data_IF_385470031263
#
_entry.id   IF_385470031263
#
_cell.length_a   1.000
_cell.length_b   1.000
_cell.length_c   1.000
_cell.angle_alpha   90.00
_cell.angle_beta   90.00
_cell.angle_gamma   90.00
#
_symmetry.space_group_name_H-M   'P 1'
#
loop_
_entity.id
_entity.type
_entity.pdbx_description
1 polymer ?
#
# COMPACT_ATOMS: atom_id res chain seq x y z
N UNK A 1 50.21 25.88 -26.67
CA UNK A 1 49.18 25.58 -27.64
C UNK A 1 48.38 24.44 -26.98
N UNK A 2 47.43 24.74 -25.93
CA UNK A 2 46.44 23.92 -25.54
C UNK A 2 45.19 23.62 -26.39
N UNK A 3 44.95 22.38 -26.95
CA UNK A 3 43.50 22.32 -27.61
C UNK A 3 43.06 21.42 -26.24
N UNK A 4 42.26 21.40 -25.75
CA UNK A 4 41.27 21.01 -24.63
C UNK A 4 39.96 20.28 -25.27
N UNK A 5 39.98 19.05 -25.18
CA UNK A 5 38.85 18.26 -25.89
C UNK A 5 37.51 19.04 -24.75
N UNK A 6 36.33 19.32 -25.79
CA UNK A 6 35.31 19.32 -24.99
C UNK A 6 34.95 17.74 -25.21
N UNK A 7 34.85 17.16 -24.06
CA UNK A 7 34.24 16.02 -23.42
C UNK A 7 32.87 16.27 -22.94
N UNK A 8 31.94 15.90 -24.29
CA UNK A 8 30.49 15.38 -24.39
C UNK A 8 30.16 14.92 -23.25
N UNK A 9 29.80 15.75 -21.47
CA UNK A 9 29.06 14.75 -20.65
C UNK A 9 27.42 14.28 -21.44
N UNK A 10 27.49 13.10 -21.72
CA UNK A 10 26.00 12.58 -22.02
C UNK A 10 25.33 12.52 -21.19
N UNK A 11 24.92 13.18 -19.84
CA UNK A 11 24.13 13.42 -19.18
C UNK A 11 22.78 12.47 -19.37
N UNK A 12 22.91 11.94 -18.18
CA UNK A 12 22.06 10.28 -18.33
C UNK A 12 20.97 10.80 -17.94
N UNK A 13 19.92 10.85 -18.75
CA UNK A 13 18.85 11.67 -18.80
C UNK A 13 17.53 10.44 -18.11
N UNK A 14 18.20 10.20 -16.98
CA UNK A 14 17.04 9.15 -16.06
C UNK A 14 16.01 10.36 -15.89
N UNK A 15 14.80 9.74 -16.43
CA UNK A 15 13.51 10.50 -16.25
C UNK A 15 13.42 11.24 -14.51
N UNK A 16 13.01 12.12 -14.39
CA UNK A 16 12.94 12.43 -12.68
C UNK A 16 11.65 11.61 -12.06
N UNK A 17 11.66 10.98 -11.55
CA UNK A 17 10.69 10.40 -10.15
C UNK A 17 9.50 10.71 -10.58
N UNK A 18 9.48 12.27 -10.47
CA UNK A 18 7.72 12.70 -10.02
C UNK A 18 7.44 12.92 -12.06
N UNK A 19 8.23 13.50 -12.57
CA UNK A 19 8.07 12.87 -14.42
C UNK A 19 7.50 11.26 -14.58
N UNK A 20 7.70 10.59 -13.63
CA UNK A 20 7.49 9.25 -14.20
C UNK A 20 6.09 8.91 -13.45
N UNK A 21 6.57 9.76 -12.07
CA UNK A 21 5.12 9.39 -11.71
C UNK A 21 3.95 9.92 -12.07
N UNK A 22 3.74 10.88 -12.79
CA UNK A 22 2.58 11.81 -14.09
C UNK A 22 2.45 11.17 -15.15
N UNK A 23 3.18 10.65 -15.43
CA UNK A 23 3.17 9.79 -16.41
C UNK A 23 2.36 8.15 -16.45
N UNK A 24 2.67 7.68 -15.09
CA UNK A 24 1.95 6.74 -14.49
C UNK A 24 0.54 7.00 -14.18
N UNK A 25 0.13 8.31 -14.08
CA UNK A 25 -1.09 8.36 -13.51
C UNK A 25 -2.09 8.78 -14.73
N UNK A 26 -1.12 9.01 -15.70
CA UNK A 26 -2.08 9.47 -17.02
C UNK A 26 -1.57 8.16 -18.11
N UNK A 27 -1.64 7.42 -17.98
CA UNK A 27 -0.95 5.82 -18.31
C UNK A 27 -2.66 5.13 -17.71
N UNK A 28 -2.62 4.90 -16.32
CA UNK A 28 -3.65 4.80 -15.68
C UNK A 28 -4.74 4.75 -15.77
N UNK A 29 -4.84 6.60 -15.82
CA UNK A 29 -6.69 7.12 -16.47
C UNK A 29 -6.68 6.78 -17.81
N UNK A 30 -6.38 6.52 -18.64
CA UNK A 30 -6.05 6.42 -20.12
C UNK A 30 -7.10 4.64 -20.23
N UNK A 31 -5.96 4.12 -19.60
CA UNK A 31 -6.07 2.84 -19.36
C UNK A 31 -7.87 2.40 -19.28
N UNK A 32 -8.01 3.02 -18.29
CA UNK A 32 -9.82 3.17 -17.28
C UNK A 32 -10.75 3.71 -18.51
N UNK A 33 -10.29 4.84 -19.20
CA UNK A 33 -11.04 5.67 -19.93
C UNK A 33 -11.36 4.81 -21.18
N UNK A 34 -10.24 3.98 -22.00
CA UNK A 34 -10.32 2.75 -22.49
C UNK A 34 -11.56 1.78 -22.09
N UNK A 35 -10.88 0.88 -21.71
CA UNK A 35 -11.59 0.19 -20.63
C UNK A 35 -12.95 0.38 -20.20
N UNK A 36 -13.65 1.82 -19.82
CA UNK A 36 -14.80 1.71 -19.74
C UNK A 36 -15.31 2.28 -21.28
N UNK A 37 -14.74 2.83 -21.98
CA UNK A 37 -15.38 2.96 -23.84
C UNK A 37 -15.55 1.81 -24.16
N UNK A 38 -14.43 0.07 -23.54
CA UNK A 38 -14.60 -1.06 -24.65
C UNK A 38 -15.84 -1.39 -23.85
N UNK A 39 -16.18 -1.28 -22.51
CA UNK A 39 -17.18 -1.68 -21.67
C UNK A 39 -19.03 -1.11 -22.12
N UNK A 40 -18.59 -0.26 -22.68
CA UNK A 40 -19.88 0.71 -22.66
C UNK A 40 -20.42 0.05 -24.82
N UNK A 41 -18.87 -0.16 -25.50
CA UNK A 41 -18.95 -0.36 -26.51
C UNK A 41 -19.81 -1.88 -26.46
N UNK A 42 -19.09 -2.18 -26.03
CA UNK A 42 -19.55 -4.02 -25.47
C UNK A 42 -20.90 -4.11 -25.28
N UNK A 43 -21.20 -3.29 -24.39
CA UNK A 43 -22.89 -3.69 -23.57
C UNK A 43 -23.92 -3.32 -24.78
N UNK A 44 -23.56 -1.78 -25.47
CA UNK A 44 -24.32 -2.05 -27.10
C UNK A 44 -23.95 -3.00 -28.22
N UNK A 45 -22.63 -3.18 -28.17
CA UNK A 45 -22.93 -4.31 -29.69
C UNK A 45 -23.51 -5.64 -29.24
N UNK A 46 -23.66 -6.21 -27.99
CA UNK A 46 -23.52 -7.25 -27.55
C UNK A 46 -24.80 -7.69 -26.47
N UNK A 47 -25.32 -6.30 -26.47
CA UNK A 47 -26.79 -6.47 -25.50
C UNK A 47 -27.84 -7.39 -26.04
N UNK A 48 -29.30 -7.09 -25.48
CA UNK A 48 -30.49 -7.98 -25.98
C UNK A 48 -30.82 -7.05 -27.29
N UNK A 49 -31.16 -5.88 -27.49
CA UNK A 49 -31.73 -5.05 -28.38
C UNK A 49 -30.74 -4.66 -29.45
N UNK A 50 -30.01 -4.54 -29.38
CA UNK A 50 -28.98 -4.10 -30.94
C UNK A 50 -28.94 -4.86 -31.79
N UNK A 51 -28.51 -6.38 -31.30
CA UNK A 51 -28.25 -7.30 -32.31
C UNK A 51 -29.44 -7.70 -32.96
N UNK A 52 -30.75 -7.76 -32.26
CA UNK A 52 -31.53 -8.09 -32.70
C UNK A 52 -32.62 -7.07 -33.36
N UNK A 53 -32.34 -5.90 -33.14
CA UNK A 53 -32.37 -4.95 -34.27
C UNK A 53 -32.07 -4.89 -35.11
N UNK A 54 -30.92 -5.03 -35.28
CA UNK A 54 -29.57 -5.13 -36.70
C UNK A 54 -30.13 -6.07 -37.19
N UNK A 55 -30.17 -6.96 -36.99
CA UNK A 55 -30.53 -8.90 -37.65
C UNK A 55 -32.05 -8.06 -38.37
N UNK A 56 -32.82 -7.76 -37.74
CA UNK A 56 -34.35 -7.81 -38.14
C UNK A 56 -34.83 -5.81 -38.84
N UNK A 57 -33.96 -5.25 -39.10
CA UNK A 57 -34.46 -3.64 -39.44
C UNK A 57 -32.87 -3.45 -40.37
N UNK A 58 -33.15 -2.84 -41.33
CA UNK A 58 -32.52 -1.67 -41.96
C UNK A 58 -30.70 -1.83 -42.05
N UNK A 59 -30.24 -1.60 -43.12
CA UNK A 59 -29.04 -1.61 -43.57
C UNK A 59 -28.24 -0.83 -42.60
N UNK A 60 -28.70 0.53 -42.22
CA UNK A 60 -27.62 1.21 -40.96
C UNK A 60 -27.77 0.71 -40.15
N UNK A 61 -28.38 0.17 -39.83
CA UNK A 61 -28.21 -0.90 -37.71
C UNK A 61 -27.34 -1.58 -37.78
N UNK A 62 -27.56 -2.36 -39.23
CA UNK A 62 -26.42 -3.34 -39.44
C UNK A 62 -25.14 -3.13 -39.55
N UNK A 63 -25.10 -1.41 -40.47
CA UNK A 63 -23.32 -1.29 -40.19
C UNK A 63 -23.07 -0.56 -38.87
N UNK A 64 -24.01 0.14 -38.23
CA UNK A 64 -23.67 0.27 -37.26
C UNK A 64 -23.59 -0.58 -35.96
N UNK A 65 -24.12 -1.22 -36.17
CA UNK A 65 -23.58 -3.02 -35.19
C UNK A 65 -21.97 -3.61 -35.67
N UNK A 66 -22.09 -3.46 -36.90
CA UNK A 66 -20.18 -4.30 -37.36
C UNK A 66 -19.17 -3.14 -37.55
N UNK A 67 -19.29 -1.70 -37.40
CA UNK A 67 -18.63 -0.89 -36.87
C UNK A 67 -18.19 -0.85 -35.18
N UNK A 68 -19.71 -0.95 -34.37
CA UNK A 68 -18.71 -1.33 -33.33
C UNK A 68 -18.07 -2.84 -32.62
N UNK A 69 -18.22 -3.89 -33.52
CA UNK A 69 -17.77 -5.14 -33.74
C UNK A 69 -16.27 -5.10 -34.25
N UNK A 70 -16.19 -4.10 -35.10
CA UNK A 70 -15.05 -3.40 -35.72
C UNK A 70 -14.36 -2.94 -34.58
N UNK A 71 -14.50 -1.85 -34.12
CA UNK A 71 -14.12 -1.18 -33.28
C UNK A 71 -13.37 -2.16 -31.82
N UNK A 72 -14.34 -2.69 -31.69
CA UNK A 72 -13.98 -3.77 -30.06
C UNK A 72 -12.99 -4.88 -30.57
N UNK A 73 -12.74 -5.35 -31.96
CA UNK A 73 -12.03 -6.37 -32.88
C UNK A 73 -10.91 -5.90 -33.26
N UNK A 74 -10.61 -4.46 -33.37
CA UNK A 74 -9.48 -4.32 -34.55
C UNK A 74 -8.24 -3.64 -33.64
N UNK A 75 -7.09 -4.10 -33.68
CA UNK A 75 -5.69 -4.22 -32.84
C UNK A 75 -5.59 -2.45 -33.15
N UNK A 76 -5.86 -1.58 -33.66
CA UNK A 76 -5.82 -0.25 -34.33
C UNK A 76 -6.77 0.36 -33.00
N UNK A 77 -7.59 -0.15 -32.76
CA UNK A 77 -9.03 0.45 -32.04
C UNK A 77 -8.41 0.28 -30.44
N UNK A 78 -9.65 -0.40 -29.96
CA UNK A 78 -9.39 -1.01 -28.48
C UNK A 78 -8.81 -1.90 -28.17
N UNK A 79 -8.08 -2.89 -28.87
CA UNK A 79 -7.15 -4.02 -29.15
C UNK A 79 -7.68 -5.53 -28.66
N UNK A 80 -8.99 -5.80 -29.35
CA UNK A 80 -10.01 -7.06 -28.88
C UNK A 80 -10.54 -7.22 -27.29
N UNK A 81 -11.62 -5.99 -26.70
CA UNK A 81 -11.84 -5.64 -25.66
C UNK A 81 -13.02 -6.17 -25.76
N UNK A 82 -13.95 -7.40 -25.94
CA UNK A 82 -16.04 -7.58 -26.12
C UNK A 82 -15.66 -7.69 -24.79
N UNK A 83 -16.30 -7.29 -23.59
CA UNK A 83 -16.79 -7.49 -22.36
C UNK A 83 -18.81 -7.87 -22.00
N UNK A 84 -19.05 -8.39 -21.58
CA UNK A 84 -20.18 -9.00 -21.65
C UNK A 84 -20.55 -10.77 -20.68
N UNK A 85 -21.82 -10.79 -20.21
CA UNK A 85 -21.97 -12.49 -19.80
C UNK A 85 -22.70 -12.91 -20.95
N UNK A 86 -22.24 -14.38 -21.55
CA UNK A 86 -23.40 -14.86 -22.61
C UNK A 86 -22.05 -15.27 -23.70
N UNK A 87 -22.82 -14.72 -25.00
CA UNK A 87 -22.30 -14.78 -26.28
C UNK A 87 -21.08 -14.45 -26.21
N UNK A 88 -20.55 -13.06 -25.57
CA UNK A 88 -19.49 -12.57 -25.23
C UNK A 88 -18.44 -13.35 -24.79
N UNK A 89 -18.68 -14.47 -23.93
CA UNK A 89 -17.81 -15.03 -23.69
C UNK A 89 -16.94 -16.10 -24.33
N UNK A 90 -18.33 -16.46 -25.31
CA UNK A 90 -17.72 -17.56 -26.63
C UNK A 90 -17.07 -16.49 -27.35
N UNK A 91 -17.12 -15.28 -27.32
CA UNK A 91 -16.44 -14.39 -28.72
C UNK A 91 -15.35 -13.96 -27.74
N UNK A 92 -14.96 -13.87 -26.58
CA UNK A 92 -13.68 -13.58 -25.29
C UNK A 92 -12.96 -15.07 -25.45
N UNK A 93 -13.26 -16.56 -25.96
CA UNK A 93 -12.84 -17.46 -25.83
C UNK A 93 -12.43 -17.32 -27.19
N UNK A 94 -12.63 -16.96 -28.50
CA UNK A 94 -11.45 -17.15 -29.44
C UNK A 94 -10.77 -15.92 -29.98
N UNK A 95 -10.57 -14.94 -28.81
CA UNK A 95 -9.82 -13.96 -29.20
C UNK A 95 -8.45 -14.12 -27.79
N UNK A 96 -8.73 -15.00 -26.57
CA UNK A 96 -7.84 -15.43 -26.21
C UNK A 96 -7.33 -16.55 -26.67
N UNK A 97 -7.70 -17.61 -27.67
CA UNK A 97 -7.18 -18.36 -28.54
C UNK A 97 -6.15 -17.53 -29.73
N UNK A 98 -6.39 -16.35 -29.73
CA UNK A 98 -5.95 -15.62 -30.84
C UNK A 98 -4.88 -14.46 -30.74
N UNK A 99 -4.39 -14.81 -29.58
CA UNK A 99 -3.56 -14.06 -29.03
C UNK A 99 -3.57 -12.45 -29.11
N UNK A 100 -4.98 -11.77 -28.87
CA UNK A 100 -4.87 -10.21 -29.24
C UNK A 100 -5.22 -9.85 -27.89
N UNK A 101 -4.60 -8.79 -27.38
CA UNK A 101 -3.95 -7.87 -25.80
C UNK A 101 -5.18 -7.09 -26.65
N UNK A 102 -5.85 -7.16 -25.31
CA UNK A 102 -6.34 -5.39 -24.50
C UNK A 102 -5.40 -4.23 -24.34
N UNK A 103 -5.63 -3.05 -25.54
CA UNK A 103 -5.24 -2.01 -25.50
C UNK A 103 -5.49 -1.67 -23.83
N UNK A 104 -6.71 -2.09 -23.20
CA UNK A 104 -6.60 -1.06 -21.50
C UNK A 104 -5.83 -1.65 -21.08
N UNK A 105 -5.01 -2.84 -21.67
CA UNK A 105 -4.79 -3.99 -20.36
C UNK A 105 -3.13 -3.64 -20.85
N UNK A 106 -3.05 -3.23 -21.91
CA UNK A 106 -1.47 -2.88 -22.23
C UNK A 106 -1.31 -1.92 -21.53
N UNK A 107 -1.48 -0.25 -22.02
CA UNK A 107 -1.79 0.56 -21.02
C UNK A 107 -1.93 0.15 -19.47
N UNK A 108 -2.51 -0.54 -19.04
CA UNK A 108 -2.76 -0.61 -17.31
C UNK A 108 -1.03 -1.37 -17.14
N UNK A 109 -0.97 -2.45 -17.49
CA UNK A 109 0.47 -2.96 -17.58
C UNK A 109 1.74 -2.21 -17.94
N UNK A 110 1.83 -1.31 -18.57
CA UNK A 110 2.45 -0.62 -18.63
C UNK A 110 2.89 0.70 -17.92
N UNK A 111 1.74 0.92 -17.67
CA UNK A 111 1.55 2.08 -16.06
C UNK A 111 2.30 1.16 -14.85
N UNK A 112 1.67 0.05 -14.71
CA UNK A 112 2.09 -0.98 -13.75
C UNK A 112 3.87 -1.09 -14.09
N UNK A 113 4.64 -1.22 -14.99
CA UNK A 113 6.11 -1.55 -15.06
C UNK A 113 6.64 -0.53 -14.92
N UNK A 114 5.99 0.76 -15.26
CA UNK A 114 6.57 2.13 -15.05
C UNK A 114 6.96 2.36 -13.13
N UNK A 115 5.55 2.22 -12.72
CA UNK A 115 5.45 2.38 -11.25
C UNK A 115 6.69 1.89 -10.45
N UNK A 116 6.71 0.52 -11.03
CA UNK A 116 7.91 -1.02 -10.57
C UNK A 116 9.61 -0.12 -10.61
N UNK A 117 9.65 0.34 -12.05
CA UNK A 117 10.69 0.97 -12.14
C UNK A 117 11.08 2.39 -11.57
N UNK A 118 10.09 3.32 -11.50
CA UNK A 118 10.47 4.63 -10.43
C UNK A 118 10.35 4.10 -8.87
N UNK A 119 9.81 3.09 -8.13
CA UNK A 119 10.41 2.71 -7.35
C UNK A 119 11.29 1.66 -6.83
N UNK A 120 12.01 1.78 -8.17
CA UNK A 120 13.40 1.01 -8.02
C UNK A 120 14.38 2.02 -8.39
N UNK A 121 14.15 3.17 -8.72
CA UNK A 121 15.09 4.54 -8.86
C UNK A 121 14.95 5.18 -7.38
N UNK A 122 13.66 5.29 -6.91
CA UNK A 122 13.38 5.62 -5.91
C UNK A 122 13.75 5.11 -4.23
N UNK A 123 14.28 3.54 -4.78
CA UNK A 123 14.72 2.86 -3.63
C UNK A 123 16.04 2.03 -3.83
N UNK A 124 16.99 2.35 -4.26
CA UNK A 124 18.42 1.82 -4.62
C UNK A 124 18.64 0.59 -4.69
N UNK A 125 18.24 0.10 -2.95
CA UNK A 125 18.06 -0.92 -2.26
C UNK A 125 17.56 -2.07 -2.32
N UNK A 126 16.47 -2.05 -3.53
CA UNK A 126 15.90 -2.54 -4.24
C UNK A 126 16.62 -3.63 -5.37
N UNK A 127 17.70 -3.13 -6.48
CA UNK A 127 18.07 -3.93 -7.17
C UNK A 127 19.37 -3.72 -7.23
N UNK A 128 19.59 -3.44 -6.22
CA UNK A 128 20.84 -3.84 -5.50
C UNK A 128 21.10 -5.24 -4.50
N UNK A 129 19.59 -6.14 -4.58
CA UNK A 129 19.93 -7.12 -4.41
C UNK A 129 19.51 -7.96 -5.64
N UNK A 130 20.39 -9.29 -5.57
CA UNK A 130 20.51 -9.68 -6.98
C UNK A 130 19.24 -10.43 -6.95
N UNK A 131 18.75 -11.16 -6.14
CA UNK A 131 17.17 -11.47 -6.03
C UNK A 131 16.20 -10.76 -6.42
N UNK A 132 15.84 -9.87 -5.85
CA UNK A 132 14.92 -8.61 -6.30
C UNK A 132 15.30 -8.59 -7.70
N UNK A 133 16.64 -8.31 -8.28
CA UNK A 133 17.09 -7.99 -9.27
C UNK A 133 15.99 -8.56 -10.48
N UNK A 134 15.98 -10.28 -10.03
CA UNK A 134 15.70 -11.24 -11.13
C UNK A 134 14.07 -11.09 -11.07
N UNK A 135 13.39 -11.41 -10.02
CA UNK A 135 12.11 -10.38 -10.13
C UNK A 135 11.57 -9.57 -10.90
N UNK A 136 12.27 -8.77 -10.33
CA UNK A 136 12.30 -7.29 -11.59
C UNK A 136 12.39 -7.81 -13.07
N UNK A 137 13.38 -8.23 -13.00
CA UNK A 137 13.68 -8.58 -14.44
C UNK A 137 12.65 -9.10 -15.20
N UNK A 138 12.10 -10.10 -14.83
CA UNK A 138 11.11 -10.97 -15.17
C UNK A 138 9.63 -10.41 -15.24
N UNK A 139 9.45 -9.88 -14.09
CA UNK A 139 8.05 -8.99 -14.43
C UNK A 139 8.48 -7.90 -16.23
N UNK A 140 9.82 -7.27 -16.05
CA UNK A 140 9.76 -6.29 -16.85
C UNK A 140 9.91 -7.22 -18.38
N UNK A 141 10.57 -8.78 -18.51
CA UNK A 141 10.04 -9.53 -19.44
C UNK A 141 8.96 -10.58 -20.36
N UNK A 142 8.18 -10.21 -19.12
CA UNK A 142 6.63 -10.61 -19.12
C UNK A 142 6.77 -12.23 -18.79
N UNK A 143 7.37 -12.60 -18.02
CA UNK A 143 8.20 -14.13 -17.78
C UNK A 143 7.62 -14.03 -16.34
N UNK A 144 5.92 -14.21 -16.22
CA UNK A 144 5.16 -14.72 -14.75
C UNK A 144 5.89 -16.02 -13.80
N UNK A 145 5.80 -16.96 -14.63
CA UNK A 145 6.14 -17.81 -13.77
C UNK A 145 7.93 -18.00 -13.41
N UNK A 146 8.57 -17.35 -14.42
CA UNK A 146 9.74 -17.16 -13.42
C UNK A 146 9.81 -16.36 -12.62
N UNK A 147 9.06 -14.62 -12.64
CA UNK A 147 8.90 -13.91 -11.31
C UNK A 147 8.47 -14.29 -10.06
N UNK A 148 7.18 -15.49 -10.41
CA UNK A 148 6.65 -16.46 -9.32
C UNK A 148 7.96 -17.07 -8.43
N UNK A 149 8.71 -18.36 -9.56
CA UNK A 149 10.13 -18.81 -9.32
C UNK A 149 11.01 -17.93 -8.20
N UNK A 150 10.94 -16.81 -8.89
CA UNK A 150 12.54 -15.97 -8.09
C UNK A 150 11.92 -15.33 -6.88
N UNK A 151 10.65 -14.99 -6.90
CA UNK A 151 10.36 -14.41 -5.74
C UNK A 151 10.34 -15.64 -4.32
N UNK A 152 9.70 -17.08 -4.93
CA UNK A 152 10.15 -17.95 -4.12
C UNK A 152 11.13 -18.28 -3.88
N UNK A 153 12.23 -18.03 -4.22
CA UNK A 153 13.56 -18.49 -4.29
C UNK A 153 14.20 -17.49 -3.41
N UNK A 154 13.63 -16.10 -3.43
CA UNK A 154 14.01 -14.78 -2.68
C UNK A 154 13.42 -15.08 -0.61
N UNK A 155 12.10 -15.94 -1.21
CA UNK A 155 11.63 -15.85 0.47
C UNK A 155 12.32 -16.91 0.96
N UNK A 156 12.90 -18.34 -0.06
CA UNK A 156 13.71 -18.91 0.42
C UNK A 156 14.90 -19.22 1.11
N UNK A 157 15.61 -18.00 0.48
CA UNK A 157 17.16 -17.76 0.92
C UNK A 157 17.11 -16.28 2.11
N UNK A 158 15.98 -15.64 2.32
CA UNK A 158 16.34 -14.36 3.00
C UNK A 158 14.90 -14.48 4.21
N UNK A 159 13.99 -15.42 3.60
CA UNK A 159 12.37 -15.52 4.58
C UNK A 159 11.36 -14.59 4.13
N UNK A 160 10.05 -14.63 4.20
CA UNK A 160 8.96 -14.36 3.99
C UNK A 160 9.58 -12.97 4.38
N UNK A 161 9.22 -11.83 5.70
CA UNK A 161 9.21 -11.42 6.17
C UNK A 161 10.31 -10.23 5.36
N UNK A 162 12.01 -10.13 5.42
CA UNK A 162 12.67 -9.58 4.75
C UNK A 162 12.32 -9.70 2.99
N UNK A 163 11.92 -10.64 2.19
CA UNK A 163 11.64 -10.65 1.06
C UNK A 163 10.48 -9.32 0.94
N UNK A 164 9.39 -9.65 1.61
CA UNK A 164 8.24 -8.33 1.60
C UNK A 164 8.74 -6.92 1.80
N UNK A 165 10.00 -7.08 2.46
CA UNK A 165 10.25 -5.88 2.71
C UNK A 165 10.81 -5.70 1.89
N UNK A 166 12.11 -5.92 1.20
CA UNK A 166 12.26 -5.41 0.04
C UNK A 166 11.64 -5.08 -0.94
N UNK A 167 10.62 -5.82 -1.31
CA UNK A 167 9.64 -5.98 -2.64
C UNK A 167 8.38 -4.58 -1.90
N UNK A 168 8.69 -4.77 -0.79
CA UNK A 168 7.24 -3.68 -0.54
C UNK A 168 6.75 -2.64 -1.35
N UNK A 169 7.55 -1.74 -1.67
CA UNK A 169 7.41 -0.44 -3.18
C UNK A 169 6.74 -0.62 -3.82
N UNK A 170 6.97 -1.91 -4.10
CA UNK A 170 6.62 -2.62 -5.71
C UNK A 170 5.62 -3.51 -5.83
N UNK A 171 4.87 -4.20 -4.75
CA UNK A 171 4.86 -5.33 -4.11
C UNK A 171 3.21 -5.63 -5.27
N UNK A 172 1.85 -4.05 -4.60
CA UNK A 172 1.07 -4.52 -5.03
C UNK A 172 0.57 -4.15 -6.37
N UNK A 173 2.24 -3.73 -6.99
CA UNK A 173 1.90 -3.13 -8.29
C UNK A 173 2.19 -4.62 -9.11
N UNK A 174 3.47 -5.42 -8.48
CA UNK A 174 3.55 -7.10 -9.01
C UNK A 174 2.70 -7.81 -9.04
N UNK A 175 1.69 -7.95 -8.03
CA UNK A 175 0.82 -8.83 -7.72
C UNK A 175 -0.27 -8.18 -8.83
N UNK A 176 -0.79 -6.89 -9.41
CA UNK A 176 -1.77 -6.31 -10.02
C UNK A 176 -1.35 -6.78 -11.87
N UNK A 177 -0.06 -6.67 -11.87
CA UNK A 177 0.85 -7.24 -13.28
C UNK A 177 0.21 -8.30 -13.73
N UNK A 178 0.69 -9.28 -12.87
CA UNK A 178 0.66 -10.80 -12.60
C UNK A 178 -1.17 -11.33 -12.68
N UNK A 179 -2.05 -10.17 -11.86
CA UNK A 179 -3.64 -10.89 -12.32
C UNK A 179 -4.10 -10.21 -13.29
N UNK A 180 -2.91 -9.25 -14.16
CA UNK A 180 -4.07 -8.86 -15.18
C UNK A 180 -3.40 -9.53 -16.84
N UNK A 181 -2.05 -10.10 -16.41
CA UNK A 181 -1.09 -10.90 -17.30
C UNK A 181 -1.73 -12.24 -17.33
N UNK A 182 -2.48 -13.07 -16.25
CA UNK A 182 -2.70 -14.35 -16.37
C UNK A 182 -3.85 -14.54 -16.75
N UNK A 183 -4.32 -15.95 -17.59
CA UNK A 183 -5.08 -16.44 -18.53
C UNK A 183 -6.65 -15.95 -17.37
N UNK A 184 -6.50 -15.88 -16.46
CA UNK A 184 -7.12 -16.07 -15.29
C UNK A 184 -8.78 -14.40 -14.80
N UNK A 185 -9.71 -14.66 -15.50
CA UNK A 185 -10.65 -13.78 -15.59
C UNK A 185 -10.91 -13.10 -14.08
N UNK A 186 -10.96 -13.87 -13.26
CA UNK A 186 -11.36 -13.77 -11.81
C UNK A 186 -10.44 -12.79 -11.11
N UNK A 187 -9.23 -12.78 -11.47
CA UNK A 187 -8.32 -11.78 -10.31
C UNK A 187 -7.95 -10.68 -11.26
N UNK A 188 -8.78 -10.28 -13.04
CA UNK A 188 -8.32 -9.09 -13.50
C UNK A 188 -8.79 -7.89 -12.65
N UNK A 189 -9.71 -8.24 -12.01
CA UNK A 189 -10.98 -7.06 -10.95
C UNK A 189 -9.91 -6.48 -10.08
N UNK A 190 -9.26 -7.11 -9.65
CA UNK A 190 -8.11 -6.86 -8.33
C UNK A 190 -7.36 -5.85 -8.95
N UNK A 191 -6.73 -6.72 -10.28
CA UNK A 191 -5.45 -6.34 -10.82
C UNK A 191 -5.54 -4.93 -11.72
N UNK A 192 -6.46 -4.85 -12.00
CA UNK A 192 -7.32 -3.43 -12.34
C UNK A 192 -7.66 -2.43 -11.83
N UNK A 193 -8.16 -2.60 -10.38
CA UNK A 193 -8.20 -1.61 -9.51
C UNK A 193 -7.07 -0.99 -8.89
N UNK A 194 -5.98 -1.66 -8.72
CA UNK A 194 -4.54 -1.51 -8.67
C UNK A 194 -3.69 -0.64 -9.83
N UNK A 195 -4.02 -0.98 -11.01
CA UNK A 195 -3.31 -0.39 -11.99
C UNK A 195 -3.82 1.26 -12.23
N UNK A 196 -5.28 0.96 -12.06
CA UNK A 196 -6.06 2.33 -12.59
C UNK A 196 -6.11 3.53 -11.23
N UNK A 197 -5.75 2.79 -10.04
CA UNK A 197 -5.64 3.99 -8.49
C UNK A 197 -6.81 3.87 -8.25
N UNK A 198 -8.09 3.59 -8.98
CA UNK A 198 -9.73 3.60 -7.80
C UNK A 198 -9.53 2.71 -6.61
N UNK A 199 -9.23 3.07 -5.71
CA UNK A 199 -9.12 2.73 -4.45
C UNK A 199 -10.75 2.38 -4.12
N UNK A 200 -11.60 1.46 -4.43
CA UNK A 200 -13.04 1.09 -4.06
C UNK A 200 -12.64 0.72 -2.04
N UNK A 201 -13.62 1.89 -1.68
CA UNK A 201 -14.58 1.56 -0.51
C UNK A 201 -14.44 0.27 -0.87
N UNK A 202 -13.91 -1.23 -1.18
CA UNK A 202 -14.72 -2.47 -1.54
C UNK A 202 -15.29 -3.19 0.02
N UNK A 203 -16.81 -2.88 0.07
CA UNK A 203 -17.16 -3.96 0.96
C UNK A 203 -16.83 -5.62 0.74
N UNK A 204 -15.51 -6.38 1.90
CA UNK A 204 -14.98 -7.37 1.65
C UNK A 204 -15.38 -8.41 0.90
N UNK A 205 -16.13 -8.49 0.09
CA UNK A 205 -16.74 -9.59 -0.61
C UNK A 205 -15.29 -10.66 -1.20
N UNK A 206 -15.09 -11.73 -0.91
CA UNK A 206 -14.05 -12.96 -0.28
C UNK A 206 -12.44 -13.06 0.23
N UNK A 207 -12.92 -12.35 1.42
CA UNK A 207 -11.83 -12.44 2.43
C UNK A 207 -10.32 -12.43 1.95
N UNK A 208 -9.91 -12.16 0.66
CA UNK A 208 -8.63 -11.71 0.48
C UNK A 208 -7.67 -10.59 0.88
N UNK A 209 -9.50 -9.80 0.51
CA UNK A 209 -8.57 -8.33 1.09
C UNK A 209 -8.34 -8.39 2.98
N UNK A 210 -8.73 -9.22 3.31
CA UNK A 210 -8.89 -9.27 4.94
C UNK A 210 -8.02 -10.21 5.01
N UNK A 211 -7.37 -11.11 4.09
CA UNK A 211 -6.44 -11.94 4.38
C UNK A 211 -4.97 -11.10 4.13
N UNK A 212 -5.03 -10.09 2.87
CA UNK A 212 -3.74 -9.33 2.24
C UNK A 212 -3.45 -8.54 3.52
N UNK A 213 -4.63 -7.72 4.78
CA UNK A 213 -4.79 -6.80 5.14
C UNK A 213 -4.38 -7.70 6.18
N UNK A 214 -4.91 -9.07 6.70
CA UNK A 214 -4.10 -9.41 7.83
C UNK A 214 -2.52 -10.13 7.79
N UNK A 215 -2.02 -10.32 6.83
CA UNK A 215 -0.80 -10.19 6.10
C UNK A 215 -0.39 -9.24 6.33
N UNK A 216 -0.05 -8.00 5.35
CA UNK A 216 0.63 -7.17 6.00
C UNK A 216 0.34 -6.16 7.25
N UNK A 217 -1.02 -6.72 8.28
CA UNK A 217 -0.77 -6.51 9.68
C UNK A 217 0.06 -7.78 10.24
N UNK A 218 0.32 -8.06 9.77
CA UNK A 218 1.57 -9.70 10.49
C UNK A 218 2.31 -9.21 10.43
N UNK A 219 2.15 -7.74 11.13
CA UNK A 219 3.32 -7.44 12.16
C UNK A 219 4.39 -8.39 12.91
N UNK A 220 5.91 -8.63 12.24
CA UNK A 220 6.69 -9.67 12.83
C UNK A 220 6.38 -9.62 14.74
N UNK A 221 6.60 -10.44 15.24
CA UNK A 221 6.28 -11.65 15.79
C UNK A 221 6.54 -10.53 17.06
N UNK A 222 5.76 -9.61 18.21
CA UNK A 222 6.03 -8.77 18.90
C UNK A 222 7.26 -8.91 20.12
N UNK A 223 8.04 -8.36 20.31
CA UNK A 223 9.04 -8.17 21.33
C UNK A 223 8.33 -8.22 22.34
N UNK A 224 8.36 -9.40 23.36
CA UNK A 224 7.74 -8.90 24.79
C UNK A 224 8.32 -8.04 25.49
N UNK A 225 7.60 -6.49 25.96
CA UNK A 225 7.89 -5.69 26.56
C UNK A 225 9.00 -6.60 28.12
N UNK A 226 10.27 -5.21 28.16
CA UNK A 226 11.06 -5.83 29.34
C UNK A 226 10.37 -5.42 30.17
N UNK A 227 9.90 -6.67 31.50
CA UNK A 227 9.58 -6.74 32.37
C UNK A 227 9.59 -5.26 33.42
N UNK A 228 11.18 -4.56 32.98
CA UNK A 228 11.68 -3.69 34.18
C UNK A 228 11.37 -2.49 33.54
N UNK A 229 10.84 -1.98 32.26
CA UNK A 229 10.54 -0.97 31.22
C UNK A 229 9.14 -0.75 32.26
N UNK A 230 8.23 -1.74 32.05
CA UNK A 230 6.57 -1.91 32.22
C UNK A 230 6.76 -1.16 34.15
N UNK A 231 7.48 -1.81 34.54
CA UNK A 231 7.27 -1.37 36.33
C UNK A 231 7.62 -0.48 36.55
N UNK A 232 8.20 0.51 35.55
CA UNK A 232 8.49 2.32 36.05
C UNK A 232 8.00 2.73 35.63
N UNK A 233 6.74 2.64 34.71
CA UNK A 233 5.73 3.28 33.92
C UNK A 233 5.09 3.79 34.18
N UNK A 234 4.68 5.38 34.58
CA UNK A 234 3.60 6.00 35.34
C UNK A 234 1.70 5.61 34.90
N UNK A 235 1.85 5.05 35.99
CA UNK A 235 0.35 4.62 35.64
C UNK A 235 -1.01 5.49 36.48
N UNK A 236 -0.33 6.99 36.95
CA UNK A 236 -1.52 7.27 37.66
C UNK A 236 -2.49 7.69 36.48
N UNK A 237 -1.93 8.35 34.80
CA UNK A 237 -3.45 8.40 34.45
C UNK A 237 -3.13 9.98 34.05
N UNK A 238 -1.83 11.06 34.75
CA UNK A 238 -1.24 12.27 34.06
C UNK A 238 -0.69 12.89 32.67
N UNK A 239 -1.53 13.67 32.49
CA UNK A 239 -0.32 14.27 31.17
C UNK A 239 1.11 14.86 31.66
N UNK A 240 1.49 14.67 32.54
CA UNK A 240 3.16 14.94 33.15
C UNK A 240 3.57 13.40 33.28
N UNK A 241 2.62 12.10 33.56
CA UNK A 241 2.99 10.88 33.74
C UNK A 241 3.13 10.34 32.05
N UNK A 242 2.32 10.75 31.24
CA UNK A 242 2.51 10.18 29.99
C UNK A 242 3.55 11.05 29.34
N UNK A 243 3.67 12.36 29.94
CA UNK A 243 5.27 12.91 29.08
C UNK A 243 6.61 11.95 29.76
N UNK A 244 6.61 11.82 30.98
CA UNK A 244 7.75 10.70 31.49
C UNK A 244 7.80 9.45 30.79
N UNK A 245 6.26 9.00 30.68
CA UNK A 245 6.40 7.76 29.81
C UNK A 245 7.08 7.91 28.41
N UNK A 246 6.62 8.92 27.87
CA UNK A 246 7.24 9.31 26.50
C UNK A 246 8.84 9.87 26.07
N UNK A 247 9.19 10.03 27.82
CA UNK A 247 10.76 10.20 27.27
C UNK A 247 11.26 8.56 27.59
N UNK A 248 10.90 8.04 28.76
CA UNK A 248 11.47 6.55 28.57
C UNK A 248 11.78 5.98 27.86
N UNK A 249 10.29 5.42 26.94
CA UNK A 249 10.40 4.67 25.87
C UNK A 249 11.37 5.63 24.56
N UNK A 250 11.48 6.98 24.70
CA UNK A 250 12.05 7.58 23.22
C UNK A 250 13.27 7.00 23.16
N UNK A 251 14.19 6.17 24.13
CA UNK A 251 16.00 5.96 24.32
C UNK A 251 15.96 4.88 23.63
N UNK A 252 14.37 3.77 23.43
CA UNK A 252 14.20 2.77 23.16
C UNK A 252 14.08 2.71 21.71
N UNK A 253 13.69 3.47 20.73
CA UNK A 253 13.35 4.16 19.48
C UNK A 253 12.49 2.20 19.06
N UNK A 254 11.44 2.96 17.79
CA UNK A 254 10.65 2.18 17.64
C UNK A 254 9.63 1.80 18.55
N UNK A 255 9.15 2.05 19.74
CA UNK A 255 8.16 1.83 20.63
C UNK A 255 7.05 2.35 20.16
N UNK A 256 6.04 1.45 21.14
CA UNK A 256 4.69 2.27 21.44
C UNK A 256 4.36 2.22 22.65
N UNK A 257 3.93 3.05 23.39
CA UNK A 257 3.09 2.35 24.82
C UNK A 257 1.59 2.98 24.66
N UNK A 258 0.22 2.19 24.40
CA UNK A 258 -0.68 1.98 24.58
C UNK A 258 -1.29 2.15 26.22
N UNK A 259 -1.60 2.99 26.70
CA UNK A 259 -2.29 2.79 27.68
C UNK A 259 -4.08 2.92 27.83
N UNK A 260 -4.58 2.30 28.55
CA UNK A 260 -6.04 1.96 28.28
C UNK A 260 -6.77 3.06 29.62
N UNK A 261 -7.52 3.87 29.37
CA UNK A 261 -7.46 4.86 30.88
C UNK A 261 -8.96 5.23 30.62
N UNK A 262 -9.77 4.93 31.96
CA UNK A 262 -10.80 5.50 32.51
C UNK A 262 -11.21 7.02 32.90
N UNK A 263 -11.56 7.90 31.68
CA UNK A 263 -11.78 8.97 31.70
C UNK A 263 -12.85 9.62 33.16
N UNK A 264 -12.96 10.55 32.78
CA UNK A 264 -13.81 10.90 34.27
C UNK A 264 -15.01 11.29 34.20
N UNK A 265 -15.44 10.90 32.83
CA UNK A 265 -17.22 10.53 32.90
C UNK A 265 -17.04 8.94 32.42
N UNK A 266 -16.03 7.88 32.98
CA UNK A 266 -16.45 6.16 32.91
C UNK A 266 -16.33 5.84 32.11
N UNK A 267 -15.91 6.99 30.33
CA UNK A 267 -15.76 6.21 29.04
C UNK A 267 -14.32 5.80 29.30
N UNK A 268 -14.01 4.46 28.70
CA UNK A 268 -12.12 4.44 28.02
C UNK A 268 -12.08 4.59 27.35
N UNK A 269 -10.51 5.37 27.42
CA UNK A 269 -9.90 5.94 26.12
C UNK A 269 -8.69 5.72 26.51
N UNK A 270 -7.66 5.51 24.94
CA UNK A 270 -6.69 5.01 24.84
C UNK A 270 -5.57 6.45 24.88
N UNK A 271 -4.60 6.48 25.60
CA UNK A 271 -3.39 7.25 25.25
C UNK A 271 -2.33 6.45 24.60
N UNK A 272 -2.23 6.75 23.46
CA UNK A 272 -0.81 6.24 22.45
C UNK A 272 0.45 7.07 22.37
N UNK A 273 1.53 6.38 23.13
CA UNK A 273 2.95 7.40 23.15
C UNK A 273 3.48 6.82 22.51
N UNK A 274 4.44 7.64 21.50
CA UNK A 274 5.18 6.91 20.53
C UNK A 274 6.22 7.92 20.27
N UNK A 275 7.69 6.32 20.58
CA UNK A 275 9.15 7.06 20.73
C UNK A 275 9.33 7.81 19.49
N UNK A 276 9.16 7.53 18.02
CA UNK A 276 9.71 7.47 16.73
C UNK A 276 10.00 6.13 16.62
N UNK A 277 10.86 6.36 14.91
CA UNK A 277 11.38 5.38 14.42
C UNK A 277 12.65 4.88 15.09
N UNK A 278 13.20 3.75 14.93
CA UNK A 278 14.21 2.96 15.46
C UNK A 278 15.64 4.10 15.07
N UNK A 279 16.45 4.06 16.32
CA UNK A 279 18.05 5.08 16.64
C UNK A 279 18.83 5.52 15.23
N UNK A 280 18.81 4.61 14.24
CA UNK A 280 19.61 4.72 13.29
C UNK A 280 19.29 4.41 12.10
N UNK A 281 17.43 4.81 12.13
CA UNK A 281 16.96 4.76 10.65
C UNK A 281 16.70 6.13 10.11
N UNK A 282 17.35 7.27 10.30
CA UNK A 282 17.42 8.79 10.13
C UNK A 282 16.23 9.32 9.82
N UNK A 283 16.07 10.88 10.24
CA UNK A 283 15.66 11.61 10.34
C UNK A 283 14.46 11.98 9.42
N UNK A 284 14.63 10.85 8.27
CA UNK A 284 13.88 11.04 6.66
C UNK A 284 12.22 10.75 7.20
N UNK A 285 11.87 11.56 5.95
CA UNK A 285 10.00 11.49 5.89
C UNK A 285 10.09 10.34 6.04
N UNK A 286 10.14 9.41 4.91
CA UNK A 286 10.08 8.22 4.65
C UNK A 286 9.92 7.18 5.86
N UNK A 287 10.79 7.17 6.33
CA UNK A 287 10.89 6.41 8.10
C UNK A 287 10.02 6.89 8.85
N UNK A 288 9.59 8.10 9.28
CA UNK A 288 8.41 8.92 9.71
C UNK A 288 7.03 7.96 9.19
N UNK A 289 6.95 8.05 7.90
CA UNK A 289 5.57 7.24 7.30
C UNK A 289 5.51 5.71 7.47
N UNK A 290 7.01 5.34 7.19
CA UNK A 290 6.68 3.83 7.30
C UNK A 290 6.53 3.02 9.07
N UNK A 291 7.14 4.28 9.93
CA UNK A 291 6.80 3.89 11.15
C UNK A 291 5.10 4.40 11.69
N UNK A 292 4.89 5.14 10.76
CA UNK A 292 3.31 5.64 10.90
C UNK A 292 2.52 4.11 10.75
N UNK A 293 2.80 3.95 9.67
CA UNK A 293 1.90 2.94 8.82
C UNK A 293 1.96 1.44 10.19
N UNK A 294 3.22 1.36 10.44
CA UNK A 294 3.27 0.23 11.29
C UNK A 294 2.70 0.48 12.60
N UNK A 295 2.66 1.97 12.72
CA UNK A 295 1.83 2.22 14.50
C UNK A 295 0.29 2.00 14.23
N UNK A 296 -0.21 2.29 13.04
CA UNK A 296 -1.73 2.60 12.83
C UNK A 296 -2.14 0.82 12.76
N UNK A 297 -1.38 0.35 11.78
CA UNK A 297 -1.72 -1.22 12.02
C UNK A 297 -1.94 -2.27 13.32
N UNK A 298 -0.81 -1.64 14.38
CA UNK A 298 -0.66 -2.21 15.68
C UNK A 298 -1.39 -1.47 16.32
N UNK A 299 -2.32 -0.46 16.03
CA UNK A 299 -3.32 0.13 17.42
C UNK A 299 -4.87 -0.78 16.18
N UNK A 300 -5.32 -0.97 14.90
CA UNK A 300 -6.13 -1.35 14.50
C UNK A 300 -6.25 -3.04 14.76
N UNK A 301 -5.15 -3.64 15.51
CA UNK A 301 -5.02 -4.77 15.98
C UNK A 301 -5.47 -4.65 17.79
N UNK A 302 -5.32 -3.53 18.46
CA UNK A 302 -4.79 -3.51 20.07
C UNK A 302 -6.34 -2.70 20.24
N UNK A 303 -6.75 -1.77 19.87
CA UNK A 303 -7.86 -0.66 20.32
C UNK A 303 -9.24 -0.83 19.22
N UNK A 304 -10.02 -1.03 19.79
CA UNK A 304 -11.62 -1.37 19.31
C UNK A 304 -11.95 0.14 18.09
N UNK A 305 -12.43 -0.08 17.41
CA UNK A 305 -12.82 1.01 16.24
C UNK A 305 -14.20 1.89 17.05
N UNK A 306 -13.48 3.41 16.69
CA UNK A 306 -14.41 3.87 17.38
C UNK A 306 -14.25 4.51 18.50
N UNK A 307 -13.41 3.67 19.46
CA UNK A 307 -12.27 4.25 20.39
C UNK A 307 -11.50 5.54 20.77
N UNK A 308 -11.82 6.52 21.29
CA UNK A 308 -10.83 8.12 21.38
C UNK A 308 -9.84 8.12 21.49
N UNK A 309 -8.92 8.34 20.85
CA UNK A 309 -7.10 8.36 20.98
C UNK A 309 -6.65 9.54 21.33
N UNK A 310 -5.55 9.84 22.44
CA UNK A 310 -4.51 10.79 22.69
C UNK A 310 -3.14 10.08 21.78
N UNK A 311 -2.45 10.64 21.12
CA UNK A 311 -1.72 10.36 20.39
C UNK A 311 -0.48 11.30 21.01
N UNK A 312 0.70 11.27 21.47
CA UNK A 312 1.87 11.73 22.27
C UNK A 312 2.81 11.26 21.83
N UNK A 313 3.52 12.28 20.74
CA UNK A 313 4.77 12.04 20.33
C UNK A 313 5.83 13.68 20.80
N UNK A 314 6.82 12.93 21.12
CA UNK A 314 7.87 13.98 21.37
C UNK A 314 9.17 13.41 20.56
N UNK A 315 9.80 14.57 20.12
CA UNK A 315 11.16 14.39 19.75
C UNK A 315 10.54 13.99 18.41
N UNK A 316 11.29 12.54 17.79
CA UNK A 316 11.49 11.79 16.74
C UNK A 316 9.47 11.15 16.84
N UNK A 317 8.69 10.89 18.15
CA UNK A 317 7.66 10.14 17.93
C UNK A 317 6.49 11.27 17.31
N UNK A 318 6.91 12.62 17.18
CA UNK A 318 6.29 13.78 17.04
C UNK A 318 5.86 13.79 15.66
N UNK A 319 6.73 13.85 14.77
CA UNK A 319 5.89 14.04 13.26
C UNK A 319 5.48 12.58 12.80
N UNK A 320 5.99 11.41 13.67
CA UNK A 320 4.72 10.07 13.19
C UNK A 320 3.44 10.46 13.88
N UNK A 321 3.01 10.93 14.98
CA UNK A 321 1.60 11.70 15.50
C UNK A 321 1.11 12.21 14.65
N UNK A 322 2.12 13.50 14.00
CA UNK A 322 1.03 13.96 13.15
C UNK A 322 0.71 13.34 11.78
N UNK A 323 1.38 12.82 11.18
CA UNK A 323 1.16 11.92 10.23
C UNK A 323 -0.08 10.94 10.25
N UNK A 324 -0.10 10.25 11.40
CA UNK A 324 -1.64 9.34 12.10
C UNK A 324 -2.59 10.06 11.96
N UNK A 325 -2.50 11.29 12.25
CA UNK A 325 -3.74 12.27 12.83
C UNK A 325 -3.65 12.94 11.37
N UNK A 326 -3.10 12.76 10.35
CA UNK A 326 -3.63 13.50 9.30
C UNK A 326 -3.87 12.55 7.97
N UNK A 327 -4.09 11.06 8.51
CA UNK A 327 -4.48 10.41 8.01
C UNK A 327 -5.84 10.13 7.83
N UNK A 328 -7.01 10.27 6.59
CA UNK A 328 -7.83 9.96 6.46
C UNK A 328 -8.55 8.46 6.70
N UNK A 329 -7.61 7.50 6.08
CA UNK A 329 -7.96 5.87 6.81
C UNK A 329 -8.01 5.58 8.21
N UNK A 330 -6.74 6.42 8.96
CA UNK A 330 -6.87 6.12 10.46
C UNK A 330 -7.79 6.91 11.35
N UNK A 331 -8.32 8.22 10.88
CA UNK A 331 -9.33 8.86 11.61
C UNK A 331 -10.75 8.25 10.77
N UNK A 332 -10.70 7.91 9.89
CA UNK A 332 -12.07 7.35 9.70
C UNK A 332 -12.44 5.79 10.99
N UNK A 333 -11.61 5.39 11.14
CA UNK A 333 -11.49 3.82 12.03
C UNK A 333 -11.32 4.68 13.57
N UNK A 334 -10.85 5.75 13.88
CA UNK A 334 -10.54 6.50 15.14
C UNK A 334 -10.90 8.17 14.85
N UNK A 335 -12.50 8.27 15.16
CA UNK A 335 -12.58 9.64 15.19
C UNK A 335 -12.69 10.54 15.87
N UNK A 336 -12.18 10.38 17.15
CA UNK A 336 -11.61 11.18 17.74
C UNK A 336 -10.04 11.10 18.11
N UNK A 337 -9.40 11.85 17.06
CA UNK A 337 -7.70 11.55 17.72
C UNK A 337 -7.03 13.40 18.21
N UNK A 338 -6.29 13.43 19.20
CA UNK A 338 -5.90 13.96 19.62
C UNK A 338 -4.45 14.35 19.52
N UNK A 339 -3.56 14.84 19.34
CA UNK A 339 -1.92 14.88 18.94
C UNK A 339 -1.60 16.20 19.62
N UNK A 340 -0.20 15.58 20.57
CA UNK A 340 0.03 16.19 21.54
C UNK A 340 1.47 16.77 21.90
N UNK A 341 2.38 17.32 21.04
CA UNK A 341 4.05 17.21 21.01
C UNK A 341 4.80 17.26 22.90
N UNK A 342 3.49 18.23 23.37
CA UNK A 342 4.15 18.47 25.00
C UNK A 342 2.85 17.80 25.96
N UNK A 343 2.77 17.12 26.86
CA UNK A 343 1.36 16.65 26.98
C UNK A 343 1.19 17.75 28.87
N UNK A 344 2.91 18.01 28.92
CA UNK A 344 2.65 18.82 30.17
C UNK A 344 1.86 20.20 29.78
N UNK A 345 1.95 20.74 28.82
CA UNK A 345 1.60 22.30 28.21
C UNK A 345 0.08 21.81 27.94
N UNK A 346 -0.59 20.68 27.56
CA UNK A 346 -1.60 20.21 26.65
C UNK A 346 -2.56 20.01 27.65
N UNK A 347 -2.42 20.24 29.45
CA UNK A 347 -3.46 19.70 29.94
C UNK A 347 -4.72 19.79 30.17
N UNK A 348 -5.11 20.58 29.28
CA UNK A 348 -6.63 21.44 29.23
C UNK A 348 -6.91 20.32 28.24
N UNK A 349 -6.18 19.77 26.92
CA UNK A 349 -6.84 19.14 25.74
C UNK A 349 -6.26 17.42 26.29
N UNK A 350 -5.60 17.31 26.64
CA UNK A 350 -5.79 15.84 27.19
C UNK A 350 -6.45 15.88 29.07
N UNK A 351 -7.59 16.86 29.16
CA UNK A 351 -8.16 16.89 30.02
C UNK A 351 -9.51 16.01 30.50
N UNK A 352 -9.96 15.19 28.94
CA UNK A 352 -10.79 13.82 28.99
C UNK A 352 -10.03 12.51 29.43
N UNK A 353 -8.57 12.55 28.94
CA UNK A 353 -8.19 11.41 28.90
C UNK A 353 -7.09 11.17 30.20
N UNK A 354 -7.33 12.09 31.15
CA UNK A 354 -7.39 11.94 32.56
C UNK A 354 -7.92 11.32 33.74
N UNK A 355 -7.47 9.97 34.26
CA UNK A 355 -8.08 9.09 35.05
C UNK A 355 -7.36 8.11 35.68
N UNK A 356 -7.67 6.74 36.01
CA UNK A 356 -6.96 5.79 36.43
C UNK A 356 -6.43 5.08 34.93
N UNK A 357 -5.61 4.43 35.01
CA UNK A 357 -4.78 3.16 33.81
C UNK A 357 -5.53 2.20 34.38
N UNK A 358 -6.04 1.60 33.57
CA UNK A 358 -6.75 0.64 33.27
C UNK A 358 -6.13 -1.02 32.44
N UNK A 359 -5.38 -0.15 32.00
CA UNK A 359 -4.06 -1.52 30.90
C UNK A 359 -3.35 -0.90 30.49
N UNK A 360 -1.95 -1.13 30.46
CA UNK A 360 -0.68 -0.92 29.38
C UNK A 360 -0.09 -1.60 28.60
N UNK A 361 0.43 -1.68 27.16
CA UNK A 361 0.80 -2.24 26.40
C UNK A 361 1.55 -1.42 25.63
N UNK A 362 2.66 -2.36 26.11
CA UNK A 362 4.00 -1.73 25.23
C UNK A 362 4.83 -2.56 23.98
N UNK A 363 4.75 -1.92 22.89
CA UNK A 363 5.22 -3.18 21.33
C UNK A 363 6.38 -2.24 21.13
N UNK A 364 7.22 -3.31 20.71
CA UNK A 364 8.23 -2.82 19.97
C UNK A 364 8.34 -3.20 18.44
N UNK A 365 8.19 -1.82 17.37
CA UNK A 365 7.91 -2.08 16.28
C UNK A 365 9.29 -2.74 15.89
N UNK A 366 9.12 -3.61 14.81
CA UNK A 366 10.23 -4.15 14.24
C UNK A 366 11.77 -3.79 13.65
N UNK A 367 12.94 -4.31 13.85
CA UNK A 367 13.98 -3.50 13.64
C UNK A 367 15.33 -3.51 14.69
N UNK A 368 15.10 -3.54 15.34
CA UNK A 368 15.87 -3.48 17.39
C UNK A 368 16.46 -4.82 17.40
N UNK A 369 17.68 -5.21 17.38
CA UNK A 369 18.18 -6.45 18.01
C UNK A 369 18.08 -6.13 19.64
N UNK A 370 17.84 -7.11 20.32
CA UNK A 370 17.64 -6.99 21.29
C UNK A 370 18.46 -6.02 22.30
N UNK A 371 18.26 -5.20 22.82
CA UNK A 371 18.64 -4.42 23.61
C UNK A 371 18.78 -4.12 25.10
N UNK A 372 18.31 -5.52 25.64
CA UNK A 372 17.72 -6.02 27.04
C UNK A 372 18.29 -7.20 27.61
N UNK A 373 19.49 -7.81 26.85
CA UNK A 373 20.31 -8.78 27.03
C UNK A 373 20.96 -8.38 28.81
N UNK A 374 20.55 -8.71 29.77
CA UNK A 374 21.55 -8.22 30.90
C UNK A 374 22.29 -8.80 30.74
N UNK A 375 23.78 -8.05 31.13
CA UNK A 375 24.62 -8.41 30.91
C UNK A 375 25.22 -9.46 31.90
N UNK A 376 25.58 -10.22 30.99
CA UNK A 376 26.37 -11.32 31.81
C UNK A 376 27.84 -11.34 31.68
N UNK A 377 27.79 -10.85 33.16
CA UNK A 377 29.51 -10.76 34.01
C UNK A 377 30.31 -11.68 33.37
N UNK A 378 31.18 -11.45 32.89
CA UNK A 378 32.63 -12.53 33.40
C UNK A 378 33.76 -11.46 32.71
#
# INVERSE_FOLDING_TARGET
MSDAAPSATTGSTDPDADQLGALCRELAEAADAVGEAAHYASRLALGSRLPVTALARGSRRRTAWRTLLRVLADPAGLGWAPRGRGVARAGWLAGVLAGRESLAVSLAVCGLKSRIRAACTSNPGMPADPAAAEVFRAVEEDRQADAVREFRDLVRRQGAGPAFALLNPSFADILAWSALTDDNPFNDHAGWQVATGRAVAAEPLLGLGAAFRAFFDRAPAWAEPDPGLLAELDTTGTPAGYGRNADRIAGAGGAVLLQTVAGPDGTERCVVQLAGPPGDSGHTADAYAAYARTVAATLRRLVPSGTTLALIGRGPGGPAAVLLAASRDFTTVYPAVRVCHDPRSAARELADFRGRVTGSHLVGVPGVPDAFAPGRSR
#
